data_IF_706268665617
#
_entry.id   IF_706268665617
#
_cell.length_a   1.000
_cell.length_b   1.000
_cell.length_c   1.000
_cell.angle_alpha   90.00
_cell.angle_beta   90.00
_cell.angle_gamma   90.00
#
_symmetry.space_group_name_H-M   'P 1'
#
loop_
_entity.id
_entity.type
_entity.pdbx_description
1 polymer ?
#
# COMPACT_ATOMS: atom_id res chain seq x y z
N UNK A 1 -15.64 10.51 -9.03
CA UNK A 1 -14.96 9.15 -8.96
C UNK A 1 -15.87 7.91 -8.14
N UNK A 2 -17.02 7.77 -8.04
CA UNK A 2 -17.49 7.00 -7.65
C UNK A 2 -17.15 5.87 -7.20
N UNK A 3 -16.49 5.31 -5.67
CA UNK A 3 -15.86 4.00 -5.36
C UNK A 3 -17.19 2.95 -4.74
N UNK A 4 -17.40 2.58 -6.01
CA UNK A 4 -18.63 1.53 -5.05
C UNK A 4 -17.66 -0.08 -5.16
N UNK A 5 -17.68 0.16 -3.59
CA UNK A 5 -16.85 -1.01 -2.45
C UNK A 5 -17.79 -2.67 -2.57
N UNK A 6 -17.61 -3.47 -3.64
CA UNK A 6 -18.51 -4.36 -3.72
C UNK A 6 -18.22 -5.66 -2.46
N UNK A 7 -19.10 -6.42 -2.60
CA UNK A 7 -19.43 -7.06 -1.35
C UNK A 7 -18.40 -8.80 -1.80
N UNK A 8 -16.65 -9.03 -1.61
CA UNK A 8 -16.44 -9.66 -1.17
C UNK A 8 -14.82 -9.16 -0.75
N UNK A 9 -15.32 -8.83 0.48
CA UNK A 9 -14.33 -8.04 1.66
C UNK A 9 -13.07 -9.16 2.07
N UNK A 10 -11.48 -9.04 2.06
CA UNK A 10 -10.95 -9.70 3.19
C UNK A 10 -9.29 -9.37 2.26
N UNK A 11 -9.42 -9.63 0.81
CA UNK A 11 -7.84 -9.53 0.22
C UNK A 11 -7.68 -9.13 -0.82
N UNK A 12 -6.71 -8.45 -0.92
CA UNK A 12 -5.90 -7.22 -1.50
C UNK A 12 -4.77 -7.82 -2.11
N UNK A 13 -4.89 -8.15 -3.80
CA UNK A 13 -3.54 -9.23 -4.21
C UNK A 13 -2.96 -7.95 -5.26
N UNK A 14 -1.41 -8.13 -4.96
CA UNK A 14 -0.48 -6.94 -5.18
C UNK A 14 0.55 -7.87 -6.19
N UNK A 15 0.48 -7.77 -7.40
CA UNK A 15 1.37 -8.29 -8.88
C UNK A 15 2.58 -7.20 -8.99
N UNK A 16 3.46 -7.81 -9.01
CA UNK A 16 4.81 -6.92 -9.69
C UNK A 16 6.01 -7.55 -10.01
N UNK A 17 6.81 -7.80 -10.88
CA UNK A 17 7.70 -8.43 -11.62
C UNK A 17 9.12 -7.72 -10.67
N UNK A 18 8.95 -6.24 -10.63
CA UNK A 18 10.19 -5.91 -9.29
C UNK A 18 9.80 -5.62 -8.02
N UNK A 19 10.88 -6.51 -7.63
CA UNK A 19 10.93 -6.94 -6.04
C UNK A 19 10.67 -5.45 -4.73
N UNK A 20 11.48 -4.73 -5.48
CA UNK A 20 11.36 -3.49 -4.47
C UNK A 20 10.07 -3.05 -4.64
N UNK A 21 9.72 -2.91 -5.53
CA UNK A 21 8.07 -1.99 -6.16
C UNK A 21 7.31 -3.26 -5.47
N UNK A 22 7.22 -4.57 -5.18
CA UNK A 22 6.54 -5.52 -4.01
C UNK A 22 7.04 -5.13 -2.96
N UNK A 23 7.56 -4.79 -2.29
CA UNK A 23 8.33 -4.63 -1.21
C UNK A 23 7.12 -3.54 -0.39
N UNK A 24 7.29 -2.17 -1.06
CA UNK A 24 7.00 -0.63 -1.36
C UNK A 24 5.38 -1.02 -0.41
N UNK A 25 5.19 -1.65 -1.89
CA UNK A 25 3.39 -2.05 -2.03
C UNK A 25 2.75 -2.47 -0.64
N UNK A 26 3.33 -3.59 -0.62
CA UNK A 26 3.28 -4.76 0.80
C UNK A 26 2.82 -3.76 1.82
N UNK A 27 4.11 -2.80 2.48
CA UNK A 27 4.61 -2.05 3.43
C UNK A 27 3.50 -0.92 3.94
N UNK A 28 3.21 -0.63 2.16
CA UNK A 28 2.10 0.58 2.36
C UNK A 28 0.67 -0.13 2.71
N UNK A 29 0.13 -0.88 2.43
CA UNK A 29 -1.01 -1.41 2.40
C UNK A 29 -1.00 -2.03 3.34
N UNK A 30 0.09 -2.63 3.99
CA UNK A 30 -0.19 -3.29 5.55
C UNK A 30 -0.52 -2.01 6.25
N UNK A 31 -0.40 -0.89 6.30
CA UNK A 31 -0.31 0.42 6.70
C UNK A 31 -1.94 0.60 6.71
N UNK A 32 -2.16 0.87 5.42
CA UNK A 32 -3.55 1.11 5.50
C UNK A 32 -4.82 0.35 5.78
N UNK A 33 -4.42 -0.88 5.64
CA UNK A 33 -5.20 -2.41 6.51
C UNK A 33 -5.59 -1.28 8.08
N UNK A 34 -4.50 -1.26 8.78
CA UNK A 34 -4.41 -1.11 9.71
C UNK A 34 -5.45 0.08 10.12
N UNK A 35 -5.31 1.31 9.67
CA UNK A 35 -5.51 2.59 9.79
C UNK A 35 -7.54 1.98 9.54
N UNK A 36 -7.99 1.47 9.11
CA UNK A 36 -9.17 1.00 8.95
C UNK A 36 -10.11 2.06 7.82
N UNK A 37 -9.31 3.05 7.96
CA UNK A 37 -10.30 4.28 6.60
C UNK A 37 -9.26 4.93 6.21
N UNK A 38 -9.67 4.29 4.31
CA UNK A 38 -8.59 4.39 3.16
C UNK A 38 -8.34 6.15 3.36
N UNK A 39 -7.98 7.26 3.06
CA UNK A 39 -8.08 8.43 2.53
C UNK A 39 -7.16 8.31 1.64
N UNK A 40 -7.30 9.34 0.35
CA UNK A 40 -6.36 9.30 -0.75
C UNK A 40 -5.02 10.28 -0.25
N UNK A 41 -5.40 11.31 0.38
CA UNK A 41 -3.75 11.96 1.18
C UNK A 41 -2.85 11.04 2.15
N UNK A 42 -3.36 9.85 2.79
CA UNK A 42 -2.98 8.98 3.71
C UNK A 42 -2.27 8.12 2.82
N UNK A 43 -2.50 7.76 1.76
CA UNK A 43 -2.36 6.66 0.50
C UNK A 43 -0.92 7.06 -0.07
N UNK A 44 -1.26 8.41 -0.53
CA UNK A 44 0.16 8.96 -0.72
C UNK A 44 1.07 8.88 -0.04
N UNK A 45 1.15 9.53 1.27
CA UNK A 45 1.86 9.52 2.20
C UNK A 45 2.64 8.46 2.97
N UNK A 46 1.92 7.16 2.69
CA UNK A 46 2.10 6.17 3.84
C UNK A 46 3.05 5.15 2.29
N UNK A 47 3.02 5.23 0.96
CA UNK A 47 3.83 4.84 -0.03
C UNK A 47 4.92 5.93 -0.19
N UNK A 48 5.26 7.15 -0.09
CA UNK A 48 6.35 7.64 0.06
C UNK A 48 7.01 7.47 1.48
N UNK A 49 6.78 7.32 2.60
CA UNK A 49 7.06 6.41 3.54
C UNK A 49 7.92 5.55 3.58
N UNK A 50 6.57 4.54 2.99
CA UNK A 50 7.46 3.03 2.39
C UNK A 50 8.62 3.09 1.40
N UNK A 51 8.35 3.95 0.26
CA UNK A 51 9.77 3.78 -0.23
C UNK A 51 10.95 4.27 0.05
N UNK A 52 10.47 5.91 1.08
CA UNK A 52 11.94 5.54 1.81
C UNK A 52 12.59 4.29 2.33
N UNK A 53 11.76 3.96 3.56
CA UNK A 53 12.09 2.60 4.79
C UNK A 53 12.83 1.70 4.25
N UNK A 54 12.33 1.09 2.26
CA UNK A 54 12.93 0.00 1.30
C UNK A 54 14.24 0.57 0.87
N UNK A 55 14.48 1.80 0.55
CA UNK A 55 15.08 2.61 -0.02
C UNK A 55 16.52 3.04 0.53
N UNK A 56 16.21 2.84 2.48
CA UNK A 56 17.45 2.81 3.62
C UNK A 56 17.41 1.37 3.78
N UNK A 57 16.63 0.22 3.92
CA UNK A 57 16.89 -1.17 4.07
C UNK A 57 17.59 -1.38 3.10
N UNK A 58 17.86 -1.33 1.37
CA UNK A 58 18.79 -2.20 0.33
C UNK A 58 19.99 -1.10 -0.06
N UNK A 59 19.97 0.07 1.10
CA UNK A 59 21.39 0.48 0.82
C UNK A 59 22.51 -0.37 1.58
#
# INVERSE_FOLDING_TARGET
>A
MDVIVDDTPEAVTISSFDPVRREVARRAMAHLVLDGRIHPARIEKLVQDAQKEVEEAVK
#
